data_IF_504579270509
#
_entry.id   IF_504579270509
#
_cell.length_a   1.000
_cell.length_b   1.000
_cell.length_c   1.000
_cell.angle_alpha   90.00
_cell.angle_beta   90.00
_cell.angle_gamma   90.00
#
_symmetry.space_group_name_H-M   'P 1'
#
loop_
_entity.id
_entity.type
_entity.pdbx_description
1 polymer ?
#
# COMPACT_ATOMS: atom_id res chain seq x y z
N UNK A 1 14.43 54.94 -49.28
CA UNK A 1 15.52 54.43 -48.41
C UNK A 1 15.33 53.69 -46.89
N UNK A 2 16.52 52.87 -46.54
CA UNK A 2 16.07 51.65 -45.52
C UNK A 2 16.24 52.80 -44.22
N UNK A 3 16.74 53.66 -44.32
CA UNK A 3 16.86 54.70 -43.57
C UNK A 3 15.44 55.53 -42.47
N UNK A 4 14.40 55.48 -43.85
CA UNK A 4 13.35 55.92 -43.16
C UNK A 4 12.38 55.31 -42.48
N UNK A 5 12.58 53.83 -42.72
CA UNK A 5 11.68 53.05 -42.03
C UNK A 5 12.25 53.00 -40.49
N UNK A 6 13.69 52.79 -40.21
CA UNK A 6 13.68 53.34 -38.92
C UNK A 6 13.56 54.20 -37.74
N UNK A 7 13.49 55.37 -38.65
CA UNK A 7 13.18 56.57 -37.71
C UNK A 7 11.72 56.57 -37.77
N UNK A 8 11.10 55.96 -38.43
CA UNK A 8 9.31 55.92 -37.90
C UNK A 8 8.63 54.89 -36.68
N UNK A 9 9.75 54.14 -37.22
CA UNK A 9 9.52 53.11 -35.60
C UNK A 9 9.94 52.93 -34.65
N UNK A 10 11.13 54.13 -34.45
CA UNK A 10 11.76 54.64 -33.06
C UNK A 10 10.95 56.04 -32.44
N UNK A 11 10.07 56.56 -33.26
CA UNK A 11 9.03 57.47 -33.52
C UNK A 11 8.01 57.12 -32.34
N UNK A 12 7.13 55.17 -32.90
CA UNK A 12 6.47 54.73 -32.25
C UNK A 12 6.62 54.59 -31.04
N UNK A 13 8.00 53.76 -30.56
CA UNK A 13 8.27 53.04 -29.42
C UNK A 13 8.24 54.15 -28.04
N UNK A 14 9.07 55.54 -28.64
CA UNK A 14 9.20 56.93 -28.16
C UNK A 14 7.58 57.84 -27.66
N UNK A 15 6.74 57.53 -28.43
CA UNK A 15 5.31 58.05 -28.19
C UNK A 15 4.61 57.16 -27.52
N UNK A 16 4.64 55.73 -27.29
CA UNK A 16 4.40 54.82 -26.47
C UNK A 16 4.73 54.66 -25.21
N UNK A 17 6.50 55.04 -24.94
CA UNK A 17 6.75 55.26 -23.85
C UNK A 17 6.45 56.61 -23.03
N UNK A 18 6.24 57.58 -23.45
CA UNK A 18 6.02 58.81 -23.08
C UNK A 18 4.04 58.97 -22.53
N UNK A 19 3.43 58.22 -23.62
CA UNK A 19 1.68 58.29 -23.08
C UNK A 19 1.81 57.15 -21.63
N UNK A 20 2.71 56.14 -21.61
CA UNK A 20 2.70 54.96 -20.55
C UNK A 20 3.27 56.00 -19.19
N UNK A 21 4.28 57.02 -19.01
CA UNK A 21 5.00 57.58 -18.47
C UNK A 21 3.77 58.48 -17.86
N UNK A 22 3.09 59.13 -18.77
CA UNK A 22 2.05 60.35 -18.17
C UNK A 22 0.67 59.88 -17.60
N UNK A 23 0.09 58.62 -18.06
CA UNK A 23 -0.74 57.62 -17.34
C UNK A 23 -0.55 56.65 -17.04
N UNK A 24 0.66 57.00 -15.60
CA UNK A 24 1.54 55.57 -14.51
C UNK A 24 0.06 54.56 -14.09
N UNK A 25 -1.28 55.63 -13.70
CA UNK A 25 -2.02 55.10 -12.92
C UNK A 25 -2.61 53.79 -13.92
N UNK A 26 -3.27 54.43 -14.78
CA UNK A 26 -3.94 53.53 -15.96
C UNK A 26 -2.85 52.59 -16.56
N UNK A 27 -2.15 52.50 -16.60
CA UNK A 27 -1.03 51.53 -17.23
C UNK A 27 -0.71 50.65 -16.13
N UNK A 28 -0.43 51.00 -14.68
CA UNK A 28 -0.21 49.98 -13.53
C UNK A 28 -1.98 49.50 -13.43
N UNK A 29 -3.01 49.72 -13.31
CA UNK A 29 -3.75 48.62 -13.33
C UNK A 29 -4.10 47.88 -14.84
N UNK A 30 -4.15 48.18 -15.48
CA UNK A 30 -3.97 47.63 -16.60
C UNK A 30 -2.90 46.28 -16.11
N UNK A 31 -1.88 46.56 -16.11
CA UNK A 31 -0.81 45.56 -15.88
C UNK A 31 -1.29 44.43 -14.64
N UNK A 32 -1.62 45.31 -13.37
CA UNK A 32 -1.68 43.92 -12.41
C UNK A 32 -2.91 43.35 -12.93
N UNK A 33 -4.28 43.91 -13.78
CA UNK A 33 -5.18 42.87 -14.32
C UNK A 33 -4.49 42.02 -15.17
N UNK A 34 -3.68 42.17 -16.12
CA UNK A 34 -3.18 41.13 -16.55
C UNK A 34 -2.07 40.34 -16.11
N UNK A 35 -1.28 40.48 -14.64
CA UNK A 35 -0.38 39.33 -13.78
C UNK A 35 -1.86 38.67 -13.10
N UNK A 36 -3.03 39.60 -12.78
CA UNK A 36 -3.84 38.48 -11.79
C UNK A 36 -4.36 37.19 -12.99
N UNK A 37 -5.03 37.38 -14.21
CA UNK A 37 -5.41 36.98 -15.09
C UNK A 37 -4.26 35.46 -15.50
N UNK A 38 -3.17 36.31 -15.96
CA UNK A 38 -1.77 34.86 -15.97
C UNK A 38 -1.81 34.23 -14.72
N UNK A 39 -1.30 34.77 -13.60
CA UNK A 39 -1.05 33.52 -12.33
C UNK A 39 -2.56 32.73 -12.23
N UNK A 40 -3.98 33.12 -12.36
CA UNK A 40 -4.87 32.13 -12.15
C UNK A 40 -4.87 31.12 -13.74
N UNK A 41 -4.64 31.67 -14.39
CA UNK A 41 -4.49 30.65 -15.85
C UNK A 41 -3.13 29.57 -15.46
N UNK A 42 -2.42 29.89 -14.54
CA UNK A 42 -0.95 29.07 -14.04
C UNK A 42 -1.50 28.62 -12.90
N UNK A 43 -2.13 28.94 -12.01
CA UNK A 43 -2.82 28.08 -10.97
C UNK A 43 -3.45 26.89 -11.63
N UNK A 44 -4.62 27.43 -12.35
CA UNK A 44 -5.51 26.29 -13.29
C UNK A 44 -4.87 25.25 -13.79
N UNK A 45 -3.65 25.67 -14.71
CA UNK A 45 -2.69 24.75 -15.45
C UNK A 45 -2.25 23.73 -14.32
N UNK A 46 -1.72 24.14 -13.03
CA UNK A 46 -0.99 23.36 -12.20
C UNK A 46 -1.83 22.57 -11.30
N UNK A 47 -3.36 22.86 -11.05
CA UNK A 47 -3.90 21.87 -11.03
C UNK A 47 -4.47 20.92 -10.98
N UNK A 48 -4.98 21.38 -12.60
CA UNK A 48 -4.63 20.18 -13.97
C UNK A 48 -3.73 18.84 -14.16
N UNK A 49 -2.58 19.70 -13.81
CA UNK A 49 -1.33 18.51 -14.32
C UNK A 49 -1.10 17.59 -12.71
N UNK A 50 -1.65 18.73 -11.47
CA UNK A 50 -1.64 17.81 -10.03
C UNK A 50 -2.82 16.61 -10.31
N UNK A 51 -3.92 16.78 -10.53
CA UNK A 51 -4.66 15.79 -10.31
C UNK A 51 -4.59 14.56 -11.70
N UNK A 52 -4.20 15.03 -12.93
CA UNK A 52 -3.71 13.94 -13.82
C UNK A 52 -2.73 13.14 -13.13
N UNK A 53 -1.71 13.74 -12.47
CA UNK A 53 -0.49 12.97 -11.58
C UNK A 53 -1.38 12.33 -10.75
N UNK A 54 -2.15 12.93 -10.14
CA UNK A 54 -2.49 12.03 -8.78
C UNK A 54 -3.90 10.99 -9.31
N UNK A 55 -4.48 11.14 -10.22
CA UNK A 55 -5.06 10.10 -10.85
C UNK A 55 -4.02 8.89 -11.52
N UNK A 56 -3.38 9.25 -11.96
CA UNK A 56 -2.41 8.31 -12.56
C UNK A 56 -1.71 7.10 -11.54
N UNK A 57 -1.35 7.99 -10.30
CA UNK A 57 -0.52 7.31 -9.20
C UNK A 57 -1.37 6.05 -8.51
N UNK A 58 -3.19 7.20 -8.42
CA UNK A 58 -3.90 6.39 -7.46
C UNK A 58 -4.23 4.89 -8.74
N UNK A 59 -4.12 5.29 -10.64
CA UNK A 59 -4.55 3.93 -10.87
C UNK A 59 -3.16 3.22 -10.92
N UNK A 60 -1.99 3.57 -10.99
CA UNK A 60 -0.98 2.94 -10.75
C UNK A 60 -0.51 2.03 -9.19
N UNK A 61 -1.01 2.34 -8.33
CA UNK A 61 -1.10 2.00 -6.71
C UNK A 61 -2.27 1.11 -6.56
N UNK A 62 -3.04 1.22 -7.25
CA UNK A 62 -4.74 0.74 -6.94
C UNK A 62 -4.93 -0.33 -8.01
N UNK A 63 -4.41 -0.30 -9.05
CA UNK A 63 -4.28 -1.42 -10.10
C UNK A 63 -5.86 -1.73 -10.22
N UNK A 64 -6.24 -2.80 -11.56
CA UNK A 64 -7.50 -3.05 -11.73
C UNK A 64 -6.97 -4.46 -10.48
N UNK A 65 -7.71 -3.98 -9.11
CA UNK A 65 -6.92 -5.63 -8.21
C UNK A 65 -8.38 -6.17 -8.42
N UNK A 66 -8.65 -7.40 -8.85
CA UNK A 66 -9.89 -7.91 -9.34
C UNK A 66 -9.47 -9.18 -8.03
N UNK A 67 -10.36 -9.49 -7.34
CA UNK A 67 -10.49 -10.54 -6.07
C UNK A 67 -11.35 -11.65 -6.35
N UNK A 68 -10.61 -12.76 -6.46
CA UNK A 68 -11.74 -14.09 -7.22
C UNK A 68 -11.16 -14.92 -4.93
N UNK A 69 -12.79 -15.31 -5.21
CA UNK A 69 -13.11 -15.54 -3.86
C UNK A 69 -14.21 -17.01 -4.28
N UNK A 70 -13.72 -18.03 -3.19
CA UNK A 70 -15.08 -19.06 -3.21
C UNK A 70 -15.92 -18.72 -2.10
N UNK A 71 -17.30 -18.45 -2.70
CA UNK A 71 -18.01 -17.81 -1.42
C UNK A 71 -19.06 -18.96 -1.10
N UNK A 72 -18.26 -20.08 -0.72
CA UNK A 72 -18.38 -21.06 0.05
C UNK A 72 -17.44 -21.75 0.76
N UNK A 73 -16.32 -21.13 0.42
CA UNK A 73 -15.37 -21.73 1.75
C UNK A 73 -15.13 -23.11 1.73
N UNK A 74 -15.39 -23.55 1.13
CA UNK A 74 -15.59 -25.24 0.62
C UNK A 74 -14.28 -25.87 -0.53
N UNK A 75 -13.85 -24.87 -1.65
CA UNK A 75 -13.08 -25.55 -2.38
C UNK A 75 -11.55 -24.71 -2.62
N UNK A 76 -10.64 -25.10 -2.61
CA UNK A 76 -9.79 -24.04 -3.01
C UNK A 76 -9.77 -23.94 -4.97
N UNK A 77 -9.45 -22.95 -5.11
CA UNK A 77 -9.32 -22.39 -6.32
C UNK A 77 -8.65 -22.75 -7.15
N UNK A 78 -8.90 -23.90 -8.10
CA UNK A 78 -8.09 -25.00 -8.59
C UNK A 78 -7.34 -24.50 -9.27
N UNK A 79 -5.80 -25.12 -9.55
CA UNK A 79 -4.58 -24.15 -10.37
C UNK A 79 -4.64 -24.46 -11.70
N UNK A 80 -5.83 -24.72 -12.42
CA UNK A 80 -6.18 -24.94 -13.77
C UNK A 80 -6.80 -23.64 -13.82
N UNK A 81 -7.06 -22.80 -13.16
CA UNK A 81 -8.06 -21.60 -12.89
C UNK A 81 -6.92 -20.37 -12.76
N UNK A 82 -6.04 -21.02 -12.21
CA UNK A 82 -4.87 -19.70 -11.93
C UNK A 82 -4.30 -19.67 -13.10
N UNK A 83 -3.54 -20.87 -13.28
CA UNK A 83 -2.66 -20.44 -15.13
C UNK A 83 -3.78 -20.40 -16.01
N UNK A 84 -4.80 -20.86 -16.85
CA UNK A 84 -5.98 -19.81 -17.05
C UNK A 84 -5.78 -18.60 -16.80
N UNK A 85 -5.37 -17.77 -15.86
CA UNK A 85 -5.32 -16.12 -15.29
C UNK A 85 -4.42 -15.77 -15.68
N UNK A 86 -3.02 -16.65 -15.42
CA UNK A 86 -2.00 -16.31 -15.96
C UNK A 86 -1.77 -16.10 -17.50
N UNK A 87 -2.34 -16.80 -18.30
CA UNK A 87 -2.32 -17.03 -19.53
C UNK A 87 -2.79 -15.83 -19.98
N UNK A 88 -3.73 -14.63 -19.56
CA UNK A 88 -4.13 -13.13 -19.67
C UNK A 88 -3.46 -12.12 -20.00
N UNK A 89 -3.30 -11.48 -20.84
CA UNK A 89 -2.20 -10.68 -20.82
C UNK A 89 -2.60 -9.38 -20.03
N UNK A 90 -3.63 -9.14 -19.93
CA UNK A 90 -4.32 -8.32 -18.81
C UNK A 90 -3.68 -8.32 -17.67
N UNK A 91 -3.03 -9.68 -17.25
CA UNK A 91 -2.94 -9.84 -15.66
C UNK A 91 -1.05 -9.89 -15.49
N UNK A 92 -0.72 -8.93 -14.47
CA UNK A 92 0.33 -8.88 -14.38
C UNK A 92 1.02 -9.49 -13.07
N UNK A 93 0.15 -9.65 -12.46
CA UNK A 93 0.55 -10.66 -11.16
C UNK A 93 -0.98 -10.86 -10.61
N UNK A 94 -0.64 -12.36 -10.32
CA UNK A 94 -1.32 -13.01 -9.18
C UNK A 94 -1.03 -13.15 -7.76
N UNK A 95 -1.24 -12.79 -6.55
CA UNK A 95 -1.19 -13.21 -5.89
C UNK A 95 -2.08 -14.71 -4.14
N UNK A 96 -1.90 -15.34 -4.47
CA UNK A 96 -2.81 -16.60 -3.66
C UNK A 96 -3.24 -15.90 -2.33
N UNK A 97 -4.11 -16.25 -1.67
CA UNK A 97 -4.15 -15.63 -0.52
C UNK A 97 -5.08 -16.64 0.28
N UNK A 98 -4.94 -17.85 1.30
CA UNK A 98 -5.66 -18.18 2.29
C UNK A 98 -5.68 -17.62 3.39
N UNK A 99 -6.31 -18.06 4.14
CA UNK A 99 -6.51 -18.07 6.24
C UNK A 99 -6.59 -19.16 7.09
N UNK A 100 -5.85 -19.94 7.99
CA UNK A 100 -6.83 -21.16 8.94
C UNK A 100 -6.11 -20.46 10.13
N UNK A 101 -6.19 -21.45 11.03
CA UNK A 101 -5.76 -21.29 12.41
C UNK A 101 -4.80 -22.17 12.19
N UNK A 102 -3.58 -22.46 13.52
CA UNK A 102 -2.59 -23.09 13.65
C UNK A 102 -2.35 -22.77 15.36
N UNK A 103 -1.67 -23.89 15.79
CA UNK A 103 -1.33 -23.90 17.10
C UNK A 103 0.17 -23.90 17.29
N UNK A 104 1.06 -22.72 18.09
CA UNK A 104 2.09 -22.51 18.32
C UNK A 104 2.64 -23.84 18.84
N UNK A 105 4.01 -23.96 18.54
CA UNK A 105 4.60 -25.42 19.78
C UNK A 105 5.58 -24.82 20.34
N UNK A 106 6.48 -23.40 20.02
CA UNK A 106 7.38 -23.23 20.44
C UNK A 106 7.19 -21.59 21.20
N UNK A 107 5.96 -20.82 20.71
CA UNK A 107 5.65 -19.54 21.34
C UNK A 107 4.00 -19.73 21.92
N UNK A 108 3.77 -18.73 22.70
CA UNK A 108 2.68 -18.56 23.41
C UNK A 108 1.42 -17.62 22.60
N UNK A 109 0.31 -17.22 22.10
CA UNK A 109 -0.41 -16.63 21.74
C UNK A 109 -0.58 -16.15 22.73
N UNK A 110 -0.83 -14.23 22.23
CA UNK A 110 -1.23 -13.27 23.27
C UNK A 110 -3.09 -13.44 23.49
N UNK A 111 -2.99 -13.57 24.99
CA UNK A 111 -4.36 -14.12 25.61
C UNK A 111 -4.69 -12.89 26.54
N UNK A 112 -5.63 -12.20 26.39
CA UNK A 112 -6.55 -11.21 27.03
C UNK A 112 -7.52 -11.69 28.25
N UNK A 113 -7.96 -12.51 27.90
CA UNK A 113 -9.12 -13.47 28.83
C UNK A 113 -8.62 -15.30 28.37
N UNK A 114 -8.48 -15.21 29.73
CA UNK A 114 -8.43 -16.83 30.05
C UNK A 114 -9.86 -17.68 29.80
N UNK A 115 -10.25 -18.29 28.67
CA UNK A 115 -11.23 -19.10 28.47
C UNK A 115 -10.70 -20.44 28.07
N UNK A 116 -11.23 -21.60 28.18
CA UNK A 116 -10.98 -22.88 27.61
C UNK A 116 -11.34 -23.38 26.40
N UNK A 117 -11.53 -22.18 25.99
CA UNK A 117 -11.65 -22.18 23.84
C UNK A 117 -10.45 -22.24 23.59
N UNK A 118 -10.28 -23.71 22.69
CA UNK A 118 -9.15 -24.16 22.24
C UNK A 118 -8.85 -22.93 20.96
N UNK A 119 -9.35 -21.77 20.47
CA UNK A 119 -8.93 -21.02 19.65
C UNK A 119 -8.38 -19.91 20.52
N UNK A 120 -8.24 -19.60 22.11
CA UNK A 120 -7.41 -19.18 23.10
C UNK A 120 -5.64 -19.60 22.53
N UNK A 121 -5.78 -20.72 21.93
CA UNK A 121 -4.20 -21.59 22.04
C UNK A 121 -3.54 -21.29 20.73
N UNK A 122 -4.09 -20.48 19.41
CA UNK A 122 -4.04 -20.65 18.49
C UNK A 122 -3.77 -19.32 17.89
N UNK A 123 -2.87 -19.44 16.60
CA UNK A 123 -3.00 -18.07 15.63
C UNK A 123 -3.31 -18.54 14.49
N UNK A 124 -3.92 -16.72 14.42
CA UNK A 124 -4.22 -17.04 12.30
C UNK A 124 -3.32 -16.52 11.83
N UNK A 125 -2.83 -17.68 10.79
CA UNK A 125 -1.85 -17.84 9.65
C UNK A 125 -2.86 -17.14 8.55
N UNK A 126 -1.87 -16.33 7.95
CA UNK A 126 -2.15 -15.55 6.51
C UNK A 126 -1.25 -16.22 5.70
N UNK A 127 -1.77 -17.49 4.65
CA UNK A 127 -0.31 -17.70 3.31
C UNK A 127 -1.05 -16.98 2.51
N UNK A 128 0.26 -16.42 1.87
CA UNK A 128 0.27 -15.46 0.09
C UNK A 128 1.88 -15.78 -0.29
N UNK A 129 1.84 -15.84 -1.77
CA UNK A 129 2.74 -15.83 -2.47
C UNK A 129 3.95 -14.48 -2.15
N UNK A 130 3.07 -13.44 -1.82
CA UNK A 130 4.06 -12.48 -1.78
C UNK A 130 3.21 -11.49 -1.05
N UNK A 131 3.65 -10.83 0.34
CA UNK A 131 3.41 -9.87 1.25
C UNK A 131 3.49 -8.50 0.99
N UNK A 132 4.52 -8.13 0.07
CA UNK A 132 4.25 -6.77 -0.49
C UNK A 132 2.76 -6.51 -1.49
N UNK A 133 2.44 -6.97 -2.50
CA UNK A 133 1.27 -6.72 -3.10
C UNK A 133 0.00 -7.22 -2.45
N UNK A 134 -0.15 -7.70 -1.06
CA UNK A 134 -1.17 -8.08 -0.24
C UNK A 134 -1.93 -6.61 0.28
N UNK A 135 -3.25 -7.03 0.84
CA UNK A 135 -3.86 -5.83 0.32
C UNK A 135 -3.89 -5.37 1.92
N UNK A 136 -3.34 -5.76 2.96
CA UNK A 136 -2.89 -4.88 4.06
C UNK A 136 -1.95 -3.54 3.92
N UNK A 137 -0.79 -5.09 3.62
CA UNK A 137 0.56 -3.92 2.86
C UNK A 137 0.33 -2.69 2.12
N UNK A 138 -0.31 -3.38 1.07
CA UNK A 138 -0.56 -2.36 -0.05
C UNK A 138 -1.47 -1.43 0.11
N UNK A 139 -1.82 -1.07 1.04
CA UNK A 139 -2.95 -0.15 1.44
C UNK A 139 -2.42 0.51 2.62
N UNK A 140 -1.08 0.03 3.37
CA UNK A 140 -0.03 0.83 4.08
C UNK A 140 -0.86 0.51 5.39
N UNK A 141 -1.61 -0.18 5.85
CA UNK A 141 -2.59 -0.29 6.95
C UNK A 141 -1.55 -1.49 7.73
N UNK A 142 -0.58 -2.31 7.07
CA UNK A 142 0.39 -3.58 7.70
C UNK A 142 1.97 -2.50 7.06
N UNK A 143 2.80 -2.51 8.08
CA UNK A 143 4.21 -2.05 7.90
C UNK A 143 5.09 -2.99 8.61
N UNK A 144 5.86 -3.50 7.49
CA UNK A 144 6.83 -4.02 7.36
C UNK A 144 8.10 -2.99 8.81
N UNK A 145 8.41 -3.75 9.75
CA UNK A 145 9.28 -2.75 10.84
C UNK A 145 10.91 -2.99 10.28
N UNK A 146 10.98 -4.81 10.55
CA UNK A 146 12.37 -5.35 10.42
C UNK A 146 12.58 -6.31 8.99
N UNK A 147 13.40 -6.74 8.47
CA UNK A 147 13.70 -7.62 7.27
C UNK A 147 13.25 -7.90 6.16
N UNK A 148 12.43 -8.77 5.58
CA UNK A 148 12.36 -8.78 4.34
C UNK A 148 10.79 -9.43 3.87
N UNK A 149 9.93 -8.80 3.19
CA UNK A 149 8.65 -9.14 2.51
C UNK A 149 8.82 -10.78 2.45
N UNK A 150 7.65 -11.30 2.48
CA UNK A 150 7.51 -12.47 1.40
C UNK A 150 7.50 -12.39 0.38
N UNK A 151 8.40 -12.96 -1.16
CA UNK A 151 8.47 -13.11 -2.00
C UNK A 151 8.43 -14.85 -2.77
N UNK A 152 7.51 -15.32 -3.59
CA UNK A 152 7.88 -16.43 -3.86
C UNK A 152 8.69 -17.21 -3.65
N UNK A 153 7.99 -18.51 -2.84
CA UNK A 153 8.26 -19.43 -2.40
C UNK A 153 9.73 -19.73 -1.38
N UNK A 154 10.08 -18.25 -0.18
CA UNK A 154 10.65 -18.02 0.11
C UNK A 154 10.63 -19.25 1.52
N UNK A 155 9.91 -20.30 2.07
CA UNK A 155 9.67 -20.22 3.50
C UNK A 155 9.86 -19.84 4.52
N UNK A 156 9.10 -18.74 4.67
CA UNK A 156 10.05 -17.71 5.46
C UNK A 156 8.21 -16.90 6.09
N UNK A 157 8.56 -16.55 7.11
CA UNK A 157 7.19 -16.38 8.28
C UNK A 157 7.56 -14.59 8.42
N UNK A 158 6.53 -14.32 8.67
CA UNK A 158 6.21 -12.59 9.03
C UNK A 158 5.69 -12.46 10.49
N UNK A 159 6.37 -12.36 11.50
CA UNK A 159 5.24 -12.17 13.17
C UNK A 159 5.18 -10.88 13.05
N UNK A 160 3.80 -10.64 13.59
CA UNK A 160 3.85 -9.45 14.23
C UNK A 160 4.30 -9.14 15.43
N UNK A 161 4.85 -7.43 15.41
CA UNK A 161 6.01 -7.24 16.25
C UNK A 161 5.69 -7.21 18.23
N UNK A 162 4.30 -7.38 17.94
CA UNK A 162 3.86 -7.15 19.53
C UNK A 162 3.85 -8.96 20.06
N UNK A 163 3.69 -9.77 18.68
CA UNK A 163 3.68 -11.23 19.51
C UNK A 163 5.47 -11.40 19.31
N UNK A 164 6.30 -11.05 18.43
CA UNK A 164 7.30 -10.88 18.73
C UNK A 164 7.87 -10.45 19.87
N UNK A 165 7.36 -9.49 20.39
CA UNK A 165 8.23 -8.51 21.40
C UNK A 165 7.68 -9.89 22.39
N UNK A 166 6.43 -10.37 23.03
CA UNK A 166 5.98 -10.44 24.22
C UNK A 166 6.44 -12.63 24.14
N UNK A 167 7.00 -13.03 23.26
CA UNK A 167 7.49 -13.95 23.28
C UNK A 167 9.32 -14.20 22.94
N UNK A 168 10.23 -13.01 22.64
CA UNK A 168 11.24 -12.75 22.83
C UNK A 168 11.98 -13.75 20.99
N UNK A 169 10.70 -13.36 20.29
CA UNK A 169 11.57 -13.65 19.24
C UNK A 169 11.97 -12.32 18.00
N UNK A 170 12.98 -12.97 17.17
CA UNK A 170 13.66 -11.90 16.22
C UNK A 170 13.75 -12.40 14.62
N UNK A 171 14.12 -11.93 13.60
CA UNK A 171 14.69 -12.52 12.73
C UNK A 171 15.48 -13.08 12.39
N UNK A 172 15.45 -14.61 11.82
CA UNK A 172 16.78 -15.72 11.98
C UNK A 172 16.21 -16.96 13.01
N UNK A 173 14.74 -16.32 13.53
CA UNK A 173 14.33 -17.56 14.68
C UNK A 173 13.61 -18.56 14.07
N UNK A 174 13.43 -19.66 14.21
CA UNK A 174 12.51 -20.83 13.89
C UNK A 174 11.02 -21.36 14.92
N UNK A 175 10.71 -21.17 14.34
CA UNK A 175 9.54 -21.51 14.58
C UNK A 175 8.72 -22.24 13.97
N UNK A 176 7.50 -23.32 14.80
CA UNK A 176 7.08 -23.99 14.20
C UNK A 176 5.46 -24.28 14.55
N UNK A 177 4.90 -24.93 13.67
CA UNK A 177 3.01 -24.51 13.94
C UNK A 177 2.61 -25.48 13.38
N UNK A 178 1.35 -25.80 14.12
CA UNK A 178 0.76 -27.13 14.06
C UNK A 178 -0.72 -26.93 13.47
N UNK A 179 -1.01 -27.47 12.17
CA UNK A 179 -2.74 -27.36 12.06
C UNK A 179 -3.34 -27.86 12.60
N UNK A 180 -4.56 -27.76 12.29
CA UNK A 180 -5.88 -28.45 12.84
C UNK A 180 -6.03 -30.37 12.67
N UNK A 181 -5.76 -30.32 11.28
CA UNK A 181 -4.94 -32.05 11.26
C UNK A 181 -3.76 -32.50 11.58
N UNK A 182 -2.88 -32.13 12.09
CA UNK A 182 -1.93 -32.21 12.93
C UNK A 182 -0.51 -32.29 11.82
N UNK A 183 -0.87 -31.93 10.98
CA UNK A 183 0.33 -31.35 10.20
C UNK A 183 1.28 -30.12 10.41
N UNK A 184 2.65 -30.21 10.89
CA UNK A 184 3.45 -29.54 11.55
C UNK A 184 4.23 -28.90 10.02
N UNK A 185 4.47 -27.26 10.32
CA UNK A 185 5.46 -26.97 9.26
C UNK A 185 6.39 -26.11 10.49
N UNK A 186 7.63 -26.13 10.14
CA UNK A 186 8.21 -24.90 10.57
C UNK A 186 9.01 -24.06 9.44
N UNK A 187 9.16 -22.63 9.78
CA UNK A 187 9.96 -21.74 8.94
C UNK A 187 10.82 -20.35 9.74
N UNK A 188 11.08 -19.88 9.08
CA UNK A 188 12.57 -19.00 9.70
C UNK A 188 11.49 -17.77 10.10
N UNK A 189 11.57 -16.74 10.83
CA UNK A 189 10.99 -15.50 10.89
C UNK A 189 12.06 -14.50 9.87
N UNK A 190 11.67 -14.11 8.67
CA UNK A 190 12.11 -13.15 7.67
C UNK A 190 11.69 -11.55 7.90
N UNK A 191 10.92 -11.84 8.52
CA UNK A 191 10.39 -10.03 8.96
C UNK A 191 9.55 -10.00 9.68
N UNK A 192 9.25 -8.68 10.54
CA UNK A 192 8.29 -8.66 11.65
C UNK A 192 7.58 -6.99 11.03
N UNK A 193 6.60 -7.56 11.54
CA UNK A 193 5.55 -6.12 11.11
C UNK A 193 4.59 -5.46 12.13
N UNK A 194 3.89 -4.61 11.37
CA UNK A 194 3.20 -3.97 12.49
C UNK A 194 1.54 -3.26 12.23
N UNK A 195 0.86 -3.80 13.06
CA UNK A 195 -0.55 -3.93 12.03
C UNK A 195 -1.24 -2.82 12.36
N UNK A 196 -0.42 -1.70 12.65
CA UNK A 196 -1.44 -0.22 12.51
C UNK A 196 -1.73 -0.26 14.25
N UNK A 197 -2.08 1.33 14.50
CA UNK A 197 -2.46 1.41 16.35
C UNK A 197 -3.95 0.31 16.43
N UNK A 198 -3.70 -0.41 17.45
CA UNK A 198 -4.47 -0.98 19.06
C UNK A 198 -6.08 -0.59 18.17
N UNK A 199 -6.34 -1.36 17.46
CA UNK A 199 -7.94 -1.21 17.48
C UNK A 199 -7.82 -1.99 18.68
N UNK A 200 -8.84 -0.93 20.06
CA UNK A 200 -9.74 -1.53 20.73
C UNK A 200 -10.40 -2.74 20.31
N UNK A 201 -9.76 -3.88 20.00
CA UNK A 201 -10.72 -5.36 20.10
C UNK A 201 -11.09 -5.44 21.78
N UNK A 202 -12.45 -5.29 21.48
CA UNK A 202 -13.43 -6.22 22.76
C UNK A 202 -12.19 -7.29 23.53
N UNK A 203 -11.92 -7.16 24.90
CA UNK A 203 -11.37 -8.40 25.31
C UNK A 203 -11.56 -9.72 25.60
N UNK A 204 -12.95 -9.83 24.95
CA UNK A 204 -13.76 -10.77 24.43
C UNK A 204 -13.34 -11.60 23.66
N UNK A 205 -12.70 -11.04 22.30
CA UNK A 205 -12.21 -11.94 20.97
C UNK A 205 -11.30 -13.18 21.57
N UNK A 206 -11.37 -14.45 21.21
CA UNK A 206 -10.51 -15.73 20.99
C UNK A 206 -9.06 -15.03 20.94
N UNK A 207 -7.55 -15.67 20.93
CA UNK A 207 -6.49 -15.67 20.50
C UNK A 207 -6.75 -15.65 19.13
N UNK A 208 -6.92 -16.05 18.78
CA UNK A 208 -7.06 -16.30 17.01
C UNK A 208 -7.08 -15.30 16.32
N UNK A 209 -8.33 -14.80 16.98
CA UNK A 209 -8.81 -13.46 15.53
C UNK A 209 -8.07 -12.39 16.13
N UNK A 210 -6.98 -12.08 17.05
CA UNK A 210 -6.29 -11.07 17.24
C UNK A 210 -5.46 -10.78 16.62
N UNK A 211 -5.63 -9.37 16.24
CA UNK A 211 -4.77 -9.12 15.52
C UNK A 211 -3.27 -9.26 15.67
N UNK A 212 -2.92 -9.07 16.75
CA UNK A 212 -1.59 -9.10 17.48
C UNK A 212 -1.29 -10.52 17.24
N UNK A 213 -2.03 -11.66 17.00
CA UNK A 213 -1.70 -12.94 17.24
C UNK A 213 -2.08 -13.39 15.18
N UNK A 214 -1.80 -12.01 14.03
CA UNK A 214 -1.45 -12.82 12.88
C UNK A 214 0.25 -13.15 12.59
N UNK A 215 0.19 -14.06 11.80
CA UNK A 215 1.34 -14.48 10.89
C UNK A 215 1.05 -14.35 9.39
N UNK A 216 2.16 -14.12 9.10
CA UNK A 216 1.96 -14.46 7.68
C UNK A 216 3.19 -15.28 6.93
N UNK A 217 2.59 -16.34 6.02
CA UNK A 217 3.40 -17.74 5.75
C UNK A 217 3.54 -17.51 4.36
N UNK A 218 4.26 -18.17 3.97
CA UNK A 218 4.56 -18.37 2.48
C UNK A 218 3.41 -19.85 1.87
N UNK A 219 2.91 -19.19 1.05
CA UNK A 219 1.94 -20.32 0.26
C UNK A 219 2.35 -21.86 0.25
N UNK A 220 3.56 -22.00 0.46
CA UNK A 220 4.51 -23.67 -0.05
C UNK A 220 4.35 -24.42 0.98
N UNK A 221 4.27 -23.68 2.57
CA UNK A 221 4.57 -24.00 3.94
C UNK A 221 3.01 -25.09 4.11
N UNK A 222 2.36 -24.66 3.58
CA UNK A 222 1.05 -25.51 3.51
C UNK A 222 0.26 -25.65 2.43
#
# INVERSE_FOLDING_TARGET
>A
SFTDLWGKSMAFYQRAYCYLRRKKSKSIVLFSCFLAISTLILCAAMILQTAESVNRSIREKTGSKIILEDRRGQNSISSETVSHLLSLPAVTKINRTASSTAYPADFSPIIKKESADPLNLSVTLHSCDNTEIDGLFAQEKYRLMEGTHITDAQNGILINSILAQANGLGIGDTITLETETGDTASGEIIGIFFSGMERRQEDNVAAAYRIENQLYVDHSMF
#
